data_IF_504069598709
#
_entry.id   IF_504069598709
#
_cell.length_a   1.000
_cell.length_b   1.000
_cell.length_c   1.000
_cell.angle_alpha   90.00
_cell.angle_beta   90.00
_cell.angle_gamma   90.00
#
_symmetry.space_group_name_H-M   'P 1'
#
loop_
_entity.id
_entity.type
_entity.pdbx_description
1 polymer ?
#
# COMPACT_ATOMS: atom_id res chain seq x y z
N UNK A 1 -6.33 32.08 3.28
CA UNK A 1 -5.92 31.55 4.41
C UNK A 1 -6.53 29.89 4.35
N UNK A 2 -5.44 28.94 4.85
CA UNK A 2 -6.02 27.44 4.91
C UNK A 2 -5.79 27.43 6.67
N UNK A 3 -7.20 26.62 7.28
CA UNK A 3 -6.99 26.41 8.57
C UNK A 3 -5.79 24.96 8.41
N UNK A 4 -5.13 24.65 9.06
CA UNK A 4 -4.22 23.43 9.89
C UNK A 4 -5.50 22.46 10.17
N UNK A 5 -5.30 21.51 9.54
CA UNK A 5 -5.60 19.92 9.96
C UNK A 5 -5.15 19.59 11.03
N UNK A 6 -5.73 19.42 12.53
CA UNK A 6 -5.06 19.12 13.75
C UNK A 6 -6.00 17.13 13.45
N UNK A 7 -4.79 16.61 13.25
CA UNK A 7 -5.44 14.95 13.79
C UNK A 7 -5.12 14.39 14.88
N UNK A 8 -5.73 14.64 15.83
CA UNK A 8 -5.90 14.07 17.19
C UNK A 8 -5.98 12.40 17.12
N UNK A 9 -5.00 11.58 17.78
CA UNK A 9 -4.88 9.89 17.53
C UNK A 9 -5.62 9.37 18.31
N UNK A 10 -7.49 9.87 18.78
CA UNK A 10 -8.43 9.03 19.40
C UNK A 10 -9.87 9.11 18.73
N UNK A 11 -9.57 8.98 17.44
CA UNK A 11 -10.45 9.10 16.73
C UNK A 11 -11.37 7.27 17.53
N UNK A 12 -12.27 7.16 17.77
CA UNK A 12 -13.13 5.36 18.60
C UNK A 12 -13.21 5.21 17.39
N UNK A 13 -13.07 3.54 17.75
CA UNK A 13 -13.09 2.63 16.93
C UNK A 13 -14.96 2.39 16.86
N UNK A 14 -15.50 2.99 16.16
CA UNK A 14 -17.00 3.01 15.23
C UNK A 14 -17.35 1.49 15.18
N UNK A 15 -17.92 0.87 15.98
CA UNK A 15 -18.47 -0.71 15.32
C UNK A 15 -19.87 -0.28 15.00
N UNK A 16 -19.61 0.00 13.41
CA UNK A 16 -20.70 -0.15 12.64
C UNK A 16 -20.54 -1.23 11.48
N UNK A 17 -21.03 -1.85 11.49
CA UNK A 17 -21.60 -3.06 10.47
C UNK A 17 -21.56 -2.19 9.07
N UNK A 18 -21.12 -2.27 7.95
CA UNK A 18 -21.03 -1.50 7.04
C UNK A 18 -22.68 -1.32 6.23
N UNK A 19 -22.84 -0.27 5.92
CA UNK A 19 -24.19 0.06 5.20
C UNK A 19 -23.21 -0.43 3.83
N UNK A 20 -24.50 -0.88 2.62
CA UNK A 20 -24.27 -1.67 1.34
C UNK A 20 -23.94 -0.32 1.27
N UNK A 21 -22.97 -0.12 0.49
CA UNK A 21 -22.62 1.74 -0.57
C UNK A 21 -21.50 1.85 0.20
N UNK A 22 -20.69 2.22 1.28
CA UNK A 22 -19.24 2.41 1.97
C UNK A 22 -18.18 1.83 1.73
N UNK A 23 -17.13 2.05 1.20
CA UNK A 23 -15.55 1.73 1.08
C UNK A 23 -15.37 1.15 2.58
N UNK A 24 -16.12 0.41 3.07
CA UNK A 24 -15.58 -0.17 4.20
C UNK A 24 -14.13 -1.18 3.84
N UNK A 25 -12.61 -0.43 4.61
CA UNK A 25 -11.57 -1.40 4.20
C UNK A 25 -11.72 -2.78 4.79
N UNK A 26 -11.68 -3.66 3.73
CA UNK A 26 -11.63 -5.56 3.80
C UNK A 26 -11.40 -5.73 5.58
N UNK A 27 -10.24 -5.12 6.02
CA UNK A 27 -9.78 -5.68 6.93
C UNK A 27 -8.89 -3.71 7.56
N UNK A 28 -9.72 -4.01 8.57
CA UNK A 28 -8.44 -2.21 9.42
C UNK A 28 -7.27 -2.40 9.72
N UNK A 29 -6.15 -1.41 9.13
CA UNK A 29 -4.78 -1.34 9.35
C UNK A 29 -4.72 -0.47 10.33
N UNK A 30 -3.88 -0.69 11.21
CA UNK A 30 -3.09 0.81 11.53
C UNK A 30 -1.64 0.71 11.45
N UNK A 31 -1.20 1.88 10.98
CA UNK A 31 0.10 2.44 10.80
C UNK A 31 0.57 2.64 11.59
N UNK A 32 1.47 1.53 11.91
CA UNK A 32 2.19 2.41 13.51
C UNK A 32 3.69 2.69 13.28
N UNK A 33 3.72 3.82 12.03
CA UNK A 33 4.71 4.90 11.60
C UNK A 33 4.49 6.25 11.38
N UNK A 34 5.70 6.92 11.13
CA UNK A 34 5.50 8.22 10.40
C UNK A 34 5.86 8.01 9.24
N UNK A 35 4.79 8.35 8.60
CA UNK A 35 4.51 8.27 7.38
C UNK A 35 5.73 8.82 6.38
N UNK A 36 5.60 10.34 6.69
CA UNK A 36 6.94 10.94 6.46
C UNK A 36 8.34 10.76 6.33
N UNK A 37 8.66 9.40 7.09
CA UNK A 37 10.01 9.11 7.43
C UNK A 37 9.93 7.74 6.81
N UNK A 38 9.38 7.60 6.14
CA UNK A 38 9.23 6.10 5.59
C UNK A 38 10.29 6.71 4.35
N UNK A 39 11.50 5.60 4.47
CA UNK A 39 12.18 5.18 3.26
C UNK A 39 11.80 3.89 2.61
N UNK A 40 11.41 3.98 1.42
CA UNK A 40 10.81 2.46 0.68
C UNK A 40 12.15 1.37 0.88
N UNK A 41 13.14 1.55 0.82
CA UNK A 41 14.21 0.82 1.16
C UNK A 41 14.49 0.49 2.32
N UNK A 42 13.79 0.88 3.55
CA UNK A 42 14.11 0.25 4.84
C UNK A 42 12.77 -0.83 5.01
N UNK A 43 12.18 -0.72 4.14
CA UNK A 43 11.33 -2.10 3.96
C UNK A 43 10.03 -1.49 5.05
N UNK A 44 9.09 -2.85 4.77
CA UNK A 44 7.52 -2.30 5.78
C UNK A 44 7.27 -3.85 5.96
N UNK A 45 6.50 -4.21 7.43
CA UNK A 45 6.09 -5.62 7.62
C UNK A 45 4.34 -5.16 8.29
N UNK A 46 3.89 -6.37 7.22
CA UNK A 46 2.18 -6.07 7.59
C UNK A 46 2.26 -7.18 8.80
N UNK A 47 2.15 -6.70 9.97
CA UNK A 47 1.22 -7.98 10.93
C UNK A 47 0.02 -7.90 11.47
N UNK A 48 -0.60 -9.76 11.80
CA UNK A 48 -1.96 -9.54 12.26
C UNK A 48 -2.31 -9.47 13.94
N UNK A 49 -2.50 -9.15 14.57
CA UNK A 49 -3.08 -8.82 15.94
C UNK A 49 -4.56 -10.05 16.02
N UNK A 50 -3.77 -10.97 16.42
CA UNK A 50 -5.32 -11.78 17.31
C UNK A 50 -5.85 -11.19 17.53
N UNK A 51 -5.80 -10.92 18.58
CA UNK A 51 -6.29 -10.21 19.80
C UNK A 51 -7.36 -9.11 19.50
N UNK A 52 -6.88 -8.20 18.36
CA UNK A 52 -7.61 -7.00 18.37
C UNK A 52 -8.11 -7.28 16.86
N UNK A 53 -8.42 -8.76 16.54
CA UNK A 53 -8.26 -8.95 14.66
C UNK A 53 -8.56 -7.65 14.07
N UNK A 54 -6.88 -7.03 14.09
CA UNK A 54 -6.83 -6.00 13.06
C UNK A 54 -5.35 -6.08 12.59
N UNK A 55 -5.02 -5.78 11.59
CA UNK A 55 -3.85 -5.52 10.73
C UNK A 55 -3.13 -4.17 11.73
N UNK A 56 -1.62 -4.72 11.51
CA UNK A 56 -0.40 -3.48 11.70
C UNK A 56 0.50 -3.62 11.08
N UNK A 57 0.68 -2.27 10.65
CA UNK A 57 1.98 -1.93 9.34
C UNK A 57 3.43 -1.13 10.58
N UNK A 58 4.47 -1.99 10.74
CA UNK A 58 5.41 -1.55 11.08
C UNK A 58 6.82 -1.35 9.99
N UNK A 59 7.09 -0.37 10.32
CA UNK A 59 8.57 0.08 9.45
C UNK A 59 9.90 -1.22 9.88
N UNK A 60 10.40 -1.77 8.90
CA UNK A 60 11.07 -2.64 8.68
C UNK A 60 10.81 -3.70 8.01
N UNK A 61 11.83 -4.88 8.49
CA UNK A 61 11.50 -6.29 7.97
C UNK A 61 11.42 -6.99 9.39
N UNK A 62 10.06 -8.06 9.50
CA UNK A 62 10.00 -8.92 10.42
C UNK A 62 9.41 -10.19 9.96
N UNK A 63 10.44 -11.23 9.54
CA UNK A 63 9.97 -12.52 8.46
C UNK A 63 9.61 -13.42 9.93
N UNK A 64 9.66 -13.31 11.31
CA UNK A 64 9.41 -14.28 12.22
C UNK A 64 7.92 -14.25 12.60
N UNK A 65 6.77 -12.73 12.57
CA UNK A 65 5.81 -12.52 12.68
C UNK A 65 5.03 -11.68 12.03
N UNK A 66 5.63 -11.41 10.74
CA UNK A 66 4.68 -10.41 9.66
C UNK A 66 3.82 -11.45 8.82
N UNK A 67 2.77 -11.19 8.57
CA UNK A 67 1.96 -12.03 7.40
C UNK A 67 2.95 -11.68 5.88
N UNK A 68 3.10 -10.84 5.75
CA UNK A 68 4.29 -10.35 4.34
C UNK A 68 5.41 -8.73 4.74
N UNK A 69 6.29 -8.90 4.30
CA UNK A 69 7.17 -8.00 4.06
C UNK A 69 8.13 -7.51 3.03
N UNK A 70 8.18 -6.37 2.74
CA UNK A 70 9.22 -5.85 1.58
C UNK A 70 9.68 -4.68 1.79
N UNK A 71 10.89 -4.76 0.58
CA UNK A 71 11.13 -3.23 0.68
C UNK A 71 11.26 -2.84 -1.04
N UNK A 72 11.80 -1.63 -0.80
CA UNK A 72 11.66 -1.13 -2.85
C UNK A 72 12.35 -0.17 -2.74
N UNK A 73 13.25 -0.56 -3.71
CA UNK A 73 14.59 -0.12 -4.38
C UNK A 73 14.51 0.56 -5.52
N UNK A 74 14.33 2.22 -5.69
CA UNK A 74 14.38 3.11 -6.40
C UNK A 74 15.03 3.44 -7.50
N UNK A 75 15.85 2.53 -8.63
CA UNK A 75 17.21 2.63 -9.01
C UNK A 75 16.60 2.87 -10.48
N UNK A 76 15.36 3.28 -11.26
CA UNK A 76 14.86 3.50 -12.35
C UNK A 76 16.45 4.65 -13.26
N UNK A 77 16.37 5.85 -12.06
CA UNK A 77 17.40 6.37 -13.15
C UNK A 77 18.65 6.42 -13.06
N UNK A 78 19.45 5.61 -12.71
CA UNK A 78 20.61 4.89 -12.98
C UNK A 78 20.74 3.80 -13.52
N UNK A 79 19.84 2.55 -13.74
CA UNK A 79 19.65 1.32 -13.91
C UNK A 79 18.95 1.04 -14.52
N UNK A 80 17.80 1.96 -14.99
CA UNK A 80 16.55 1.44 -15.68
C UNK A 80 15.20 0.75 -14.99
N UNK A 81 16.06 0.32 -14.16
CA UNK A 81 14.90 -0.64 -13.18
C UNK A 81 14.38 -0.07 -11.90
N UNK A 82 13.17 -0.40 -11.12
CA UNK A 82 13.21 -0.53 -10.01
C UNK A 82 12.70 -2.01 -9.36
N UNK A 83 13.21 -2.25 -8.12
CA UNK A 83 13.00 -3.89 -7.31
C UNK A 83 12.22 -3.59 -6.80
N UNK A 84 11.28 -3.97 -6.62
CA UNK A 84 10.37 -4.27 -5.47
C UNK A 84 10.49 -6.10 -5.00
N UNK A 85 11.10 -6.23 -3.28
CA UNK A 85 11.10 -7.34 -2.94
C UNK A 85 9.86 -7.47 -1.77
N UNK A 86 9.25 -8.53 -2.09
CA UNK A 86 8.05 -9.41 -1.15
C UNK A 86 8.15 -10.21 -1.22
N UNK A 87 7.73 -10.44 0.33
CA UNK A 87 7.44 -11.94 0.58
C UNK A 87 6.09 -11.83 1.48
N UNK A 88 6.09 -13.08 1.84
CA UNK A 88 4.55 -13.13 2.60
C UNK A 88 5.05 -14.83 3.53
N UNK A 89 4.37 -14.81 4.59
CA UNK A 89 5.03 -15.76 5.72
C UNK A 89 4.04 -17.60 5.35
N UNK A 90 5.00 -18.40 5.14
CA UNK A 90 4.68 -19.86 5.09
C UNK A 90 3.60 -20.47 6.04
N UNK A 91 3.21 -19.44 7.13
CA UNK A 91 2.37 -20.07 8.12
C UNK A 91 1.05 -20.68 7.72
N UNK A 92 0.69 -22.27 7.57
CA UNK A 92 -0.38 -22.14 7.41
C UNK A 92 -1.93 -22.15 8.22
N UNK A 93 -1.18 -21.33 9.34
CA UNK A 93 -2.60 -20.87 10.32
C UNK A 93 -2.85 -19.46 10.30
N UNK A 94 -2.28 -18.59 8.72
CA UNK A 94 -2.47 -17.65 8.23
C UNK A 94 -3.56 -17.95 7.20
N UNK A 95 -4.74 -17.53 7.08
CA UNK A 95 -5.35 -17.56 5.66
C UNK A 95 -4.41 -16.62 4.58
N UNK A 96 -4.83 -17.70 3.38
CA UNK A 96 -4.21 -17.17 2.23
C UNK A 96 -4.41 -15.55 1.89
N UNK A 97 -5.96 -15.49 1.63
CA UNK A 97 -6.41 -14.09 1.65
C UNK A 97 -5.90 -12.97 2.19
N UNK A 98 -5.77 -13.06 3.57
CA UNK A 98 -4.84 -12.10 4.56
C UNK A 98 -3.07 -11.67 4.53
N UNK A 99 -2.57 -13.03 3.68
CA UNK A 99 -1.75 -12.54 3.03
C UNK A 99 -1.48 -11.98 1.99
N UNK A 100 -2.49 -12.01 0.97
CA UNK A 100 -2.12 -11.54 -0.34
C UNK A 100 -2.78 -10.42 -0.33
N UNK A 101 -4.19 -10.38 0.81
CA UNK A 101 -3.76 -8.40 1.34
C UNK A 101 -2.98 -7.69 1.66
N UNK A 102 -2.17 -8.46 2.65
CA UNK A 102 -1.01 -7.52 3.08
C UNK A 102 0.15 -7.51 2.12
N UNK A 103 0.29 -8.25 1.33
CA UNK A 103 1.15 -7.80 0.50
C UNK A 103 0.92 -6.69 -0.43
N UNK A 104 -0.75 -7.20 -1.03
CA UNK A 104 -0.88 -6.02 -2.17
C UNK A 104 -0.78 -4.58 -1.40
N UNK A 105 -1.05 -4.65 0.17
CA UNK A 105 -1.49 -3.14 0.40
C UNK A 105 0.30 -2.77 0.80
N UNK A 106 1.50 -3.63 1.27
CA UNK A 106 2.70 -2.81 1.34
C UNK A 106 3.18 -2.71 0.03
N UNK A 107 3.12 -3.02 -1.03
CA UNK A 107 3.06 -3.04 -2.32
C UNK A 107 3.07 -2.01 -2.88
N UNK A 108 1.30 -1.39 -2.74
CA UNK A 108 0.64 -0.45 -2.76
C UNK A 108 1.67 1.33 -2.66
N UNK A 109 2.13 0.68 -0.83
CA UNK A 109 2.60 1.83 -0.13
C UNK A 109 3.77 2.30 -0.70
N UNK A 110 4.63 1.37 -0.93
CA UNK A 110 6.00 1.05 -1.36
C UNK A 110 6.35 1.68 -2.91
N UNK A 111 5.41 2.00 -3.44
CA UNK A 111 5.62 1.86 -4.92
C UNK A 111 4.55 2.75 -5.49
N UNK A 112 3.57 3.80 -4.33
CA UNK A 112 2.27 4.71 -4.72
C UNK A 112 3.27 5.81 -5.49
N UNK A 113 4.33 6.67 -5.44
CA UNK A 113 4.35 7.24 -6.64
C UNK A 113 4.97 7.05 -7.78
N UNK A 114 5.56 5.67 -8.04
CA UNK A 114 5.87 4.98 -9.76
C UNK A 114 4.39 4.64 -9.50
N UNK A 115 3.41 3.77 -9.28
CA UNK A 115 1.89 4.00 -9.83
C UNK A 115 1.70 5.19 -10.29
N UNK A 116 1.57 6.11 -9.29
CA UNK A 116 1.16 7.51 -10.13
C UNK A 116 1.41 7.90 -11.30
N UNK A 117 3.20 7.75 -11.58
CA UNK A 117 3.56 8.40 -12.51
C UNK A 117 3.11 7.25 -13.27
N UNK A 118 3.36 6.18 -13.46
CA UNK A 118 2.96 5.13 -14.58
C UNK A 118 1.33 5.74 -14.67
N UNK A 119 0.62 5.75 -14.05
CA UNK A 119 -0.66 6.08 -14.55
C UNK A 119 -0.86 7.37 -15.66
N UNK A 120 -0.16 8.29 -15.01
CA UNK A 120 -0.27 9.92 -15.50
C UNK A 120 0.27 9.28 -17.37
N UNK A 121 1.67 9.16 -17.01
CA UNK A 121 2.39 8.79 -18.68
C UNK A 121 1.53 7.30 -19.71
N UNK A 122 0.60 6.64 -18.98
CA UNK A 122 -0.15 5.60 -19.71
C UNK A 122 -1.31 6.55 -20.70
N UNK A 123 -2.05 7.17 -19.77
CA UNK A 123 -3.38 7.90 -19.55
C UNK A 123 -2.98 8.91 -21.05
N UNK A 124 -1.92 9.64 -20.76
CA UNK A 124 -1.08 10.34 -22.01
C UNK A 124 -1.30 10.10 -23.49
N UNK A 125 -0.51 8.89 -22.84
CA UNK A 125 -0.23 7.95 -23.84
C UNK A 125 -1.20 7.80 -25.05
N UNK A 126 -2.54 7.00 -24.22
CA UNK A 126 -3.76 6.51 -24.80
C UNK A 126 -4.32 7.95 -25.46
N UNK A 127 -4.45 8.68 -24.86
CA UNK A 127 -4.87 9.83 -25.25
C UNK A 127 -4.35 11.07 -26.89
N UNK A 128 -3.25 10.65 -27.03
CA UNK A 128 -2.34 10.57 -28.32
C UNK A 128 -2.82 9.90 -29.21
N UNK A 129 -2.73 8.44 -29.07
CA UNK A 129 -3.35 7.43 -29.73
C UNK A 129 -4.43 7.53 -29.99
N UNK A 130 -5.55 8.14 -29.34
CA UNK A 130 -6.77 8.12 -29.71
C UNK A 130 -6.86 9.45 -30.66
N UNK A 131 -6.62 10.17 -31.00
CA UNK A 131 -6.07 11.66 -31.39
C UNK A 131 -5.94 11.64 -32.79
N UNK A 132 -4.77 10.30 -33.07
CA UNK A 132 -4.03 10.17 -33.64
C UNK A 132 -5.09 9.30 -35.13
N UNK A 133 -5.85 8.09 -34.14
CA UNK A 133 -6.91 7.10 -34.66
C UNK A 133 -7.74 7.93 -35.45
N UNK A 134 -8.21 9.22 -34.45
CA UNK A 134 -9.32 10.12 -34.93
C UNK A 134 -9.17 10.53 -35.94
N UNK A 135 -7.95 11.52 -36.20
CA UNK A 135 -7.25 12.39 -36.91
C UNK A 135 -7.10 11.52 -38.86
N UNK A 136 -6.78 10.01 -38.17
CA UNK A 136 -6.91 9.09 -40.47
C UNK A 136 -8.49 8.87 -40.57
N UNK A 137 -9.64 8.99 -39.80
CA UNK A 137 -10.72 9.28 -40.30
C UNK A 137 -11.56 10.13 -41.06
#
# INVERSE_FOLDING_TARGET
QRAPVHFSAEDEVSQHVGRPGGHAPLYPVIANLNIQDIRASDGLTMIFERRHQRMRLDKGLETTHGLAWGHFNDNIGSTGWSELFLETSNSDIVANDLRMYAAGYIEGLLTCVRISEYAANTNELLRKSDQEANALQ
#
